data_IF_669801754492
#
_entry.id   IF_669801754492
#
_cell.length_a   1.000
_cell.length_b   1.000
_cell.length_c   1.000
_cell.angle_alpha   90.00
_cell.angle_beta   90.00
_cell.angle_gamma   90.00
#
_symmetry.space_group_name_H-M   'P 1'
#
loop_
_entity.id
_entity.type
_entity.pdbx_description
1 polymer ?
#
# COMPACT_ATOMS: atom_id res chain seq x y z
N UNK A 1 71.36 75.43 -32.11
CA UNK A 1 70.29 76.09 -31.62
C UNK A 1 68.92 75.84 -31.64
N UNK A 2 68.25 75.36 -31.16
CA UNK A 2 66.36 75.71 -31.84
C UNK A 2 65.83 74.24 -30.75
N UNK A 3 64.83 74.37 -29.93
CA UNK A 3 63.91 73.57 -29.27
C UNK A 3 63.18 73.18 -30.11
N UNK A 4 62.73 71.89 -29.74
CA UNK A 4 61.10 71.39 -30.83
C UNK A 4 60.22 70.54 -29.52
N UNK A 5 59.30 71.45 -28.78
CA UNK A 5 58.48 71.08 -27.50
C UNK A 5 57.69 70.19 -28.00
N UNK A 6 57.85 69.28 -26.86
CA UNK A 6 56.41 68.07 -27.16
C UNK A 6 55.27 68.37 -26.33
N UNK A 7 54.22 67.43 -27.29
CA UNK A 7 52.71 67.47 -26.53
C UNK A 7 52.52 66.10 -26.35
N UNK A 8 52.04 66.15 -25.64
CA UNK A 8 52.30 64.72 -24.74
C UNK A 8 50.44 64.53 -24.67
N UNK A 9 49.71 63.46 -25.48
CA UNK A 9 48.61 63.25 -25.48
C UNK A 9 48.57 61.92 -24.50
N UNK A 10 47.58 62.33 -23.57
CA UNK A 10 47.28 60.98 -22.27
C UNK A 10 46.20 59.61 -23.08
N UNK A 11 46.52 58.98 -23.49
CA UNK A 11 45.55 57.47 -23.85
C UNK A 11 45.15 57.30 -22.47
N UNK A 12 43.59 56.98 -21.92
CA UNK A 12 43.48 56.53 -20.93
C UNK A 12 42.82 55.11 -21.07
N UNK A 13 43.69 54.35 -20.38
CA UNK A 13 42.97 52.81 -20.44
C UNK A 13 42.39 52.19 -19.44
N UNK A 14 41.25 52.01 -20.23
CA UNK A 14 39.91 51.50 -18.83
C UNK A 14 40.51 49.70 -18.68
N UNK A 15 40.14 49.30 -17.44
CA UNK A 15 40.32 48.01 -17.43
C UNK A 15 39.02 47.02 -17.96
N UNK A 16 39.53 45.69 -19.29
CA UNK A 16 38.52 45.51 -19.52
C UNK A 16 37.78 44.44 -18.45
N UNK A 17 37.31 44.08 -17.78
CA UNK A 17 36.57 43.09 -16.88
C UNK A 17 36.48 42.48 -17.86
N UNK A 18 36.71 40.47 -17.55
CA UNK A 18 36.65 39.35 -18.01
C UNK A 18 35.65 39.03 -17.09
N UNK A 19 34.58 38.64 -17.30
CA UNK A 19 33.15 37.81 -16.87
C UNK A 19 33.20 36.51 -16.90
N UNK A 20 33.89 35.80 -15.92
CA UNK A 20 33.41 34.82 -15.42
C UNK A 20 32.58 34.57 -15.24
N UNK A 21 31.85 33.63 -16.58
CA UNK A 21 30.62 32.69 -16.58
C UNK A 21 30.95 31.72 -15.62
N UNK A 22 30.51 31.62 -14.08
CA UNK A 22 30.15 30.09 -12.99
C UNK A 22 29.04 29.56 -13.73
N UNK A 23 29.40 28.56 -14.50
CA UNK A 23 28.42 27.54 -15.18
C UNK A 23 28.01 27.23 -13.34
N UNK A 24 27.15 27.34 -12.90
CA UNK A 24 26.35 26.89 -12.20
C UNK A 24 25.63 25.61 -12.83
N UNK A 25 26.30 24.41 -12.64
CA UNK A 25 25.35 23.13 -12.91
C UNK A 25 24.40 22.96 -12.09
N UNK A 26 23.13 22.87 -12.14
CA UNK A 26 21.41 23.34 -11.64
C UNK A 26 21.64 21.38 -10.98
N UNK A 27 22.09 20.88 -9.45
CA UNK A 27 21.73 20.17 -8.99
C UNK A 27 20.35 19.83 -9.66
N UNK A 28 20.42 18.71 -10.33
CA UNK A 28 19.27 18.00 -10.74
C UNK A 28 18.38 17.49 -8.75
N UNK A 29 17.54 18.31 -8.99
CA UNK A 29 16.61 18.02 -7.71
C UNK A 29 16.05 16.32 -7.13
N UNK A 30 16.43 15.91 -6.45
CA UNK A 30 16.06 14.63 -5.92
C UNK A 30 14.95 14.70 -6.08
N UNK A 31 14.17 13.15 -7.03
CA UNK A 31 12.97 13.17 -6.72
C UNK A 31 12.35 12.65 -5.57
N UNK A 32 11.26 13.65 -5.21
CA UNK A 32 10.63 13.39 -4.00
C UNK A 32 10.13 11.93 -4.25
N UNK A 33 10.34 11.53 -2.42
CA UNK A 33 10.14 10.12 -2.49
C UNK A 33 8.43 10.40 -2.08
N UNK A 34 7.53 9.91 -3.15
CA UNK A 34 6.11 9.45 -3.36
C UNK A 34 5.25 8.67 -3.73
N UNK A 35 4.29 8.75 -3.94
CA UNK A 35 3.29 7.66 -4.56
C UNK A 35 2.22 8.35 -4.70
N UNK A 36 1.85 7.87 -6.15
CA UNK A 36 0.20 7.96 -6.79
C UNK A 36 -0.32 7.54 -7.76
N UNK A 37 -1.84 7.50 -8.09
CA UNK A 37 -2.06 6.66 -9.09
C UNK A 37 -1.93 7.00 -10.76
N UNK A 38 -1.94 6.44 -11.40
CA UNK A 38 -1.91 7.20 -13.09
C UNK A 38 -2.63 5.69 -13.51
N UNK A 39 -3.30 5.56 -13.75
CA UNK A 39 -4.34 5.05 -14.82
C UNK A 39 -4.67 4.22 -13.83
N UNK A 40 -4.28 2.66 -14.10
CA UNK A 40 -4.82 1.59 -13.66
C UNK A 40 -3.11 1.06 -12.61
N UNK A 41 -1.98 1.89 -12.51
CA UNK A 41 -0.92 1.82 -11.68
C UNK A 41 -0.47 2.45 -10.39
N UNK A 42 0.05 2.73 -9.93
CA UNK A 42 1.10 3.03 -8.87
C UNK A 42 1.88 3.34 -9.60
N UNK A 43 2.53 4.82 -9.37
CA UNK A 43 3.53 5.58 -9.84
C UNK A 43 4.29 6.06 -8.67
N UNK A 44 5.47 6.04 -8.73
CA UNK A 44 6.53 7.17 -7.77
C UNK A 44 6.51 8.48 -8.47
N UNK A 45 7.59 9.28 -7.08
CA UNK A 45 7.91 10.69 -7.69
C UNK A 45 8.32 10.99 -8.83
N UNK A 46 9.06 10.09 -9.95
CA UNK A 46 9.69 9.84 -11.27
C UNK A 46 8.39 9.51 -11.87
N UNK A 47 7.12 9.20 -11.70
CA UNK A 47 5.85 8.95 -12.56
C UNK A 47 6.45 7.49 -13.08
N UNK A 48 7.21 6.74 -12.49
CA UNK A 48 7.45 5.55 -13.02
C UNK A 48 6.24 4.39 -12.06
N UNK A 49 5.74 3.40 -13.03
CA UNK A 49 4.78 2.72 -12.31
C UNK A 49 5.41 1.40 -11.43
N UNK A 50 4.93 1.69 -10.48
CA UNK A 50 5.97 0.36 -9.21
C UNK A 50 4.86 -0.34 -8.59
N UNK A 51 5.21 -1.41 -7.88
CA UNK A 51 4.52 -2.19 -7.08
C UNK A 51 5.49 -2.57 -5.86
N UNK A 52 3.94 -2.23 -4.36
CA UNK A 52 4.06 -2.48 -3.46
C UNK A 52 4.23 -4.12 -3.25
N UNK A 53 5.64 -4.50 -2.64
CA UNK A 53 5.67 -5.36 -1.95
C UNK A 53 6.55 -5.64 -0.62
N UNK A 54 5.45 -5.61 0.21
CA UNK A 54 5.83 -5.61 1.82
C UNK A 54 5.10 -6.65 2.68
N UNK A 55 5.25 -6.08 3.83
CA UNK A 55 4.44 -6.72 4.69
C UNK A 55 3.45 -6.08 6.05
N UNK A 56 2.78 -6.57 6.28
CA UNK A 56 1.83 -6.17 7.66
C UNK A 56 2.59 -6.27 8.82
N UNK A 57 2.97 -5.09 9.52
CA UNK A 57 3.28 -5.02 11.11
C UNK A 57 1.93 -4.77 11.85
N UNK A 58 1.65 -6.03 13.09
CA UNK A 58 0.43 -6.00 13.31
C UNK A 58 0.92 -5.48 14.96
N UNK A 59 0.05 -5.11 15.92
CA UNK A 59 0.30 -4.61 17.12
C UNK A 59 -0.16 -3.10 17.77
N UNK A 60 0.06 -2.29 16.58
CA UNK A 60 -0.84 -0.49 16.95
C UNK A 60 -2.18 -1.16 17.21
N UNK A 61 -3.14 -1.73 16.57
CA UNK A 61 -4.25 -1.82 16.60
C UNK A 61 -5.18 -2.51 17.96
N UNK A 62 -4.15 -3.63 18.47
CA UNK A 62 -4.26 -3.97 19.96
C UNK A 62 -3.70 -3.63 20.72
N UNK A 63 -2.14 -3.04 20.91
CA UNK A 63 -1.63 -3.16 22.02
C UNK A 63 -2.13 -2.01 23.29
N UNK A 64 -2.65 -0.80 21.96
CA UNK A 64 -2.97 0.17 22.97
C UNK A 64 -4.26 0.49 23.66
N UNK A 65 -5.23 -0.49 23.17
CA UNK A 65 -6.55 -0.43 23.53
C UNK A 65 -6.23 -1.91 24.95
N UNK A 66 -5.81 -3.04 24.73
CA UNK A 66 -5.01 -3.62 25.60
C UNK A 66 -4.45 -3.02 26.63
N UNK A 67 -4.05 -1.87 26.75
CA UNK A 67 -3.37 -1.44 27.96
C UNK A 67 -1.36 -1.66 28.34
N UNK A 68 -1.39 -2.15 27.37
CA UNK A 68 0.27 -2.72 27.99
C UNK A 68 1.21 -2.30 26.97
N UNK A 69 0.98 -1.12 25.64
CA UNK A 69 2.05 -0.33 25.00
C UNK A 69 1.52 0.33 23.67
N UNK A 70 2.43 0.33 22.67
CA UNK A 70 1.80 1.10 21.48
C UNK A 70 2.05 0.16 20.26
N UNK A 71 3.02 -0.94 20.27
CA UNK A 71 3.48 -1.47 19.35
C UNK A 71 3.90 -2.92 20.46
N UNK A 72 3.57 -4.26 19.22
CA UNK A 72 3.82 -5.29 20.12
C UNK A 72 5.28 -5.80 19.40
N UNK A 73 6.30 -5.71 19.93
CA UNK A 73 7.59 -6.08 19.95
C UNK A 73 8.52 -4.56 19.30
N UNK A 74 9.45 -4.59 18.96
CA UNK A 74 10.54 -3.74 18.34
C UNK A 74 9.96 -2.77 17.04
N UNK A 75 10.17 -1.45 17.66
CA UNK A 75 9.79 -0.48 16.04
C UNK A 75 11.09 0.35 16.15
N UNK A 76 11.98 0.18 16.28
CA UNK A 76 13.37 0.87 15.83
C UNK A 76 14.04 0.39 14.90
N UNK A 77 15.26 1.41 14.57
CA UNK A 77 15.95 0.99 13.13
C UNK A 77 16.62 -0.04 13.38
N UNK A 78 16.63 -0.90 14.03
CA UNK A 78 17.49 -2.28 13.75
C UNK A 78 15.91 -3.47 12.71
N UNK A 79 14.56 -3.34 13.95
CA UNK A 79 14.10 -3.98 13.32
C UNK A 79 13.10 -3.42 11.70
N UNK A 80 12.91 -2.19 11.65
CA UNK A 80 12.76 -1.90 10.11
C UNK A 80 14.02 -1.84 9.10
N UNK A 81 15.78 -2.05 9.38
CA UNK A 81 16.42 -2.88 8.66
C UNK A 81 16.43 -3.92 8.43
N UNK A 82 15.81 -4.76 9.35
CA UNK A 82 15.42 -6.38 9.08
C UNK A 82 14.43 -6.51 8.28
N UNK A 83 13.29 -5.55 8.49
CA UNK A 83 12.32 -5.53 7.09
C UNK A 83 12.94 -5.64 6.34
N UNK A 84 13.75 -4.08 5.93
CA UNK A 84 14.12 -3.94 4.48
C UNK A 84 15.45 -4.69 3.81
N UNK A 85 15.94 -5.66 4.86
CA UNK A 85 16.78 -6.92 4.18
C UNK A 85 15.76 -8.15 3.46
N UNK A 86 14.52 -7.65 3.39
CA UNK A 86 13.70 -8.73 2.71
C UNK A 86 13.81 -7.91 1.53
N UNK A 87 14.04 -7.25 0.71
CA UNK A 87 13.64 -6.58 -0.32
C UNK A 87 12.16 -5.73 -0.29
N UNK A 88 11.67 -5.42 0.83
CA UNK A 88 10.16 -5.01 0.51
C UNK A 88 10.95 -3.90 0.62
N UNK A 89 9.23 -3.21 -0.03
CA UNK A 89 9.22 -1.69 -0.54
C UNK A 89 7.83 -0.69 0.43
N UNK A 90 7.12 -1.52 0.98
CA UNK A 90 6.34 -1.00 1.88
C UNK A 90 6.21 -1.61 2.96
N UNK A 91 5.18 -0.88 4.11
CA UNK A 91 5.13 -1.47 5.76
C UNK A 91 3.60 -1.38 5.95
N UNK A 92 2.74 -2.05 6.02
CA UNK A 92 1.16 -2.03 6.03
C UNK A 92 1.11 -1.63 7.64
N UNK A 93 0.69 -0.69 8.59
CA UNK A 93 0.88 -0.39 10.00
C UNK A 93 -1.30 -0.48 10.29
N UNK A 94 -1.44 -1.66 10.68
CA UNK A 94 -2.81 -1.42 11.18
C UNK A 94 -3.01 -0.46 11.99
N UNK A 95 -4.23 0.17 12.89
CA UNK A 95 -4.31 1.53 13.97
C UNK A 95 -5.81 1.01 14.36
N UNK A 96 -5.97 1.48 15.25
CA UNK A 96 -6.77 1.67 16.68
C UNK A 96 -7.84 2.93 16.51
N UNK A 97 -8.77 2.79 16.01
CA UNK A 97 -10.01 4.35 15.84
C UNK A 97 -10.01 4.43 17.48
N UNK A 98 -10.24 4.16 18.54
CA UNK A 98 -10.28 4.53 20.11
C UNK A 98 -8.81 5.25 20.59
N UNK A 99 -8.04 4.24 20.37
CA UNK A 99 -6.16 4.90 20.75
C UNK A 99 -5.96 6.23 19.74
N UNK A 100 -6.62 6.30 18.42
CA UNK A 100 -5.83 7.42 17.96
C UNK A 100 -6.63 8.88 18.28
N UNK A 101 -7.98 8.32 18.42
CA UNK A 101 -8.84 9.42 18.77
C UNK A 101 -8.54 9.82 20.26
N UNK A 102 -7.90 9.18 21.19
CA UNK A 102 -8.23 9.49 22.48
C UNK A 102 -9.73 9.19 23.56
N UNK A 103 -10.69 8.14 23.02
CA UNK A 103 -12.13 8.00 23.22
C UNK A 103 -12.34 6.47 24.08
N UNK A 104 -13.70 6.51 25.01
CA UNK A 104 -14.00 5.52 25.23
C UNK A 104 -12.82 4.84 26.62
N UNK A 105 -12.34 5.58 27.00
CA UNK A 105 -11.15 4.94 28.06
C UNK A 105 -10.29 4.73 27.93
N UNK A 106 -9.53 4.67 26.53
CA UNK A 106 -8.20 4.28 26.11
C UNK A 106 -7.22 4.69 27.44
N UNK A 107 -5.86 3.67 27.83
CA UNK A 107 -5.04 4.50 28.61
C UNK A 107 -4.27 5.52 28.00
N UNK A 108 -4.19 7.22 28.43
CA UNK A 108 -4.09 8.28 27.80
C UNK A 108 -2.23 7.78 28.09
N UNK A 109 -1.63 6.67 28.66
CA UNK A 109 -0.05 6.61 28.08
C UNK A 109 0.16 6.35 26.43
N UNK A 110 -0.85 5.65 25.73
CA UNK A 110 -0.88 5.03 24.78
C UNK A 110 -2.52 5.30 23.70
N UNK A 111 -2.75 6.67 24.04
CA UNK A 111 -3.94 7.27 23.41
C UNK A 111 -3.50 8.54 22.77
N UNK A 112 -4.07 9.04 21.73
CA UNK A 112 -4.13 10.03 21.26
C UNK A 112 -3.24 11.18 20.60
N UNK A 113 -2.52 12.45 21.23
CA UNK A 113 -1.20 12.61 20.58
C UNK A 113 0.20 11.64 20.95
N UNK A 114 -0.08 10.73 21.73
CA UNK A 114 1.01 10.10 22.38
C UNK A 114 1.20 8.76 21.10
N UNK A 115 -0.16 8.02 21.09
CA UNK A 115 -0.36 7.59 19.94
C UNK A 115 -0.13 7.82 18.36
N UNK A 116 -0.77 8.93 18.34
CA UNK A 116 -0.63 9.83 16.67
C UNK A 116 1.45 10.05 16.51
N UNK A 117 2.06 10.45 17.57
CA UNK A 117 3.12 10.75 17.60
C UNK A 117 4.11 9.68 17.17
N UNK A 118 3.87 8.43 18.12
CA UNK A 118 4.39 7.04 18.07
C UNK A 118 4.21 6.46 16.36
N UNK A 119 3.21 6.65 16.21
CA UNK A 119 2.93 6.41 14.57
C UNK A 119 3.83 6.81 13.14
N UNK A 120 3.40 8.24 13.50
CA UNK A 120 4.21 9.27 13.14
C UNK A 120 5.92 9.00 12.82
N UNK A 121 6.18 8.93 13.75
CA UNK A 121 7.91 8.60 14.45
C UNK A 121 8.21 7.03 13.77
N UNK A 122 7.50 6.24 13.59
CA UNK A 122 7.46 4.51 12.91
C UNK A 122 7.34 5.15 11.24
N UNK A 123 6.83 5.62 10.99
CA UNK A 123 6.39 5.93 9.43
C UNK A 123 7.73 7.17 9.24
N UNK A 124 8.07 8.04 9.54
CA UNK A 124 9.41 8.50 9.37
C UNK A 124 10.64 7.09 9.09
N UNK A 125 10.72 6.53 10.03
CA UNK A 125 11.61 5.47 10.38
C UNK A 125 11.64 4.95 9.33
N UNK A 126 10.55 4.28 8.52
CA UNK A 126 10.06 3.43 7.34
C UNK A 126 10.51 4.14 6.30
N UNK A 127 10.34 6.01 6.18
CA UNK A 127 11.04 6.36 4.80
C UNK A 127 12.62 6.64 4.65
N UNK A 128 12.90 6.82 6.26
CA UNK A 128 14.40 6.49 5.88
C UNK A 128 14.99 5.92 5.35
N UNK A 129 14.45 4.52 5.69
CA UNK A 129 14.49 3.40 4.76
C UNK A 129 14.26 3.11 3.33
N UNK A 130 13.65 4.18 2.86
CA UNK A 130 13.01 3.86 1.50
C UNK A 130 11.66 2.97 1.54
N UNK A 131 11.28 2.70 2.36
CA UNK A 131 9.98 1.77 2.67
C UNK A 131 8.64 3.17 3.03
N UNK A 132 7.67 2.51 1.76
CA UNK A 132 6.43 3.48 1.96
C UNK A 132 5.68 3.11 3.04
N UNK A 133 4.25 3.43 3.26
CA UNK A 133 3.67 3.23 4.68
C UNK A 133 2.37 3.44 3.92
N UNK A 134 1.41 2.25 4.39
CA UNK A 134 0.23 2.19 4.58
C UNK A 134 -0.60 2.10 5.69
N UNK A 135 -1.42 3.36 5.92
CA UNK A 135 -2.37 3.78 7.63
C UNK A 135 -3.77 2.97 6.99
N UNK A 136 -3.70 2.19 7.76
CA UNK A 136 -5.52 1.41 8.10
C UNK A 136 -6.27 1.60 8.89
N UNK A 137 -7.49 1.90 8.80
CA UNK A 137 -8.57 1.25 9.92
C UNK A 137 -8.68 -0.45 10.40
N UNK A 138 -7.86 -1.04 11.15
CA UNK A 138 -8.13 -2.03 11.37
C UNK A 138 -9.20 -2.56 12.57
N UNK A 139 -9.53 -2.10 13.58
CA UNK A 139 -9.71 -1.43 14.87
C UNK A 139 -11.16 -0.70 15.05
N UNK A 140 -11.62 -0.72 15.07
CA UNK A 140 -13.11 0.42 15.85
C UNK A 140 -14.40 -0.22 16.44
N UNK A 141 -15.17 0.91 16.72
CA UNK A 141 -16.28 0.33 17.53
C UNK A 141 -17.20 1.99 17.58
N UNK A 142 -18.50 1.49 17.12
CA UNK A 142 -19.54 2.26 17.56
C UNK A 142 -20.03 2.68 19.29
N UNK A 143 -20.28 3.97 19.54
CA UNK A 143 -20.78 4.55 20.32
C UNK A 143 -20.01 4.69 21.67
N UNK A 144 -20.29 4.53 22.53
CA UNK A 144 -19.33 4.09 23.82
C UNK A 144 -18.19 2.64 24.26
N UNK A 145 -18.33 1.94 23.08
CA UNK A 145 -17.81 0.41 22.99
C UNK A 145 -16.48 1.12 22.94
N UNK A 146 -15.60 -0.25 23.97
CA UNK A 146 -14.16 -0.29 23.34
C UNK A 146 -13.97 -0.81 22.12
N UNK A 147 -12.86 -0.61 20.91
CA UNK A 147 -11.69 -1.12 19.83
C UNK A 147 -11.22 -1.97 19.98
N UNK A 148 -11.85 -2.92 20.42
CA UNK A 148 -11.32 -4.67 21.06
C UNK A 148 -11.39 -5.26 19.62
N UNK A 149 -11.48 -4.95 18.81
CA UNK A 149 -11.75 -5.89 17.55
C UNK A 149 -12.14 -5.03 15.90
N UNK A 150 -12.10 -6.38 14.89
CA UNK A 150 -12.63 -6.32 14.04
C UNK A 150 -14.25 -5.71 13.93
N UNK A 151 -15.15 -5.02 13.54
CA UNK A 151 -16.22 -5.25 12.90
C UNK A 151 -16.58 -5.13 11.62
N UNK A 152 -18.04 -5.66 11.37
CA UNK A 152 -18.44 -5.67 9.80
C UNK A 152 -18.10 -4.46 8.65
N UNK A 153 -18.15 -3.30 9.55
CA UNK A 153 -17.87 -2.19 8.41
C UNK A 153 -16.95 -1.14 9.71
N UNK A 154 -16.69 0.55 8.82
CA UNK A 154 -16.24 1.25 9.72
C UNK A 154 -17.56 2.05 10.54
N UNK A 155 -17.78 2.27 11.69
CA UNK A 155 -18.89 3.23 12.22
C UNK A 155 -18.96 4.59 12.28
N UNK A 156 -20.52 5.10 12.02
CA UNK A 156 -20.61 6.18 11.25
C UNK A 156 -20.23 7.69 12.18
N UNK A 157 -20.58 7.15 13.52
CA UNK A 157 -19.56 8.38 15.16
C UNK A 157 -18.56 8.61 15.31
N UNK A 158 -17.51 7.63 15.04
CA UNK A 158 -16.01 7.85 14.94
C UNK A 158 -15.22 7.99 13.90
N UNK A 159 -15.70 7.32 12.93
CA UNK A 159 -14.15 6.54 11.80
C UNK A 159 -14.36 7.84 10.61
N UNK A 160 -15.26 8.45 10.71
CA UNK A 160 -15.36 9.73 9.39
C UNK A 160 -14.20 10.95 10.56
N UNK A 161 -14.19 11.09 11.56
CA UNK A 161 -13.39 11.98 12.44
C UNK A 161 -11.88 11.08 12.45
N UNK A 162 -11.88 9.75 12.58
CA UNK A 162 -10.62 8.99 12.65
C UNK A 162 -10.07 9.14 11.02
N UNK A 163 -10.29 9.58 10.14
CA UNK A 163 -10.04 9.64 8.85
C UNK A 163 -9.79 11.04 8.66
N UNK A 164 -10.32 11.95 9.00
CA UNK A 164 -10.09 13.69 8.93
C UNK A 164 -8.94 13.62 9.75
N UNK A 165 -8.95 13.36 10.94
CA UNK A 165 -7.77 13.27 11.91
C UNK A 165 -6.34 12.49 11.16
N UNK A 166 -6.57 11.53 11.04
CA UNK A 166 -5.40 10.76 10.23
C UNK A 166 -4.90 11.33 8.63
N UNK A 167 -5.72 11.59 8.11
CA UNK A 167 -5.26 12.57 6.89
C UNK A 167 -4.88 13.86 6.93
N UNK A 168 -5.34 15.01 8.07
CA UNK A 168 -4.58 15.47 9.06
C UNK A 168 -3.19 15.81 9.12
N UNK A 169 -2.98 14.70 9.44
CA UNK A 169 -1.55 14.24 10.36
C UNK A 169 -0.73 14.35 9.18
N UNK A 170 -1.29 12.97 8.43
CA UNK A 170 -0.40 12.63 7.41
C UNK A 170 -0.32 13.53 5.98
N UNK A 171 -0.95 14.74 5.73
CA UNK A 171 -1.20 15.34 4.28
C UNK A 171 -0.04 15.26 3.77
N UNK A 172 0.32 16.10 4.36
CA UNK A 172 2.09 16.51 4.04
C UNK A 172 2.89 15.63 3.34
N UNK A 173 2.77 14.71 4.23
CA UNK A 173 3.62 13.00 3.52
C UNK A 173 2.61 12.51 2.31
N UNK A 174 4.08 12.71 1.26
CA UNK A 174 3.72 12.04 -0.08
C UNK A 174 3.92 10.76 -0.66
N UNK A 175 4.57 9.92 1.00
CA UNK A 175 5.06 8.51 0.91
C UNK A 175 4.14 7.62 1.22
N UNK A 176 2.45 8.45 2.11
CA UNK A 176 1.82 7.07 2.83
C UNK A 176 0.51 6.83 1.64
N UNK A 177 -0.02 5.85 2.16
CA UNK A 177 -1.20 5.67 1.46
C UNK A 177 -2.09 5.56 2.45
N UNK A 178 -3.66 5.53 2.29
CA UNK A 178 -4.55 5.64 3.52
C UNK A 178 -6.03 4.35 3.10
N UNK A 179 -5.50 3.15 4.08
CA UNK A 179 -6.77 2.33 3.57
C UNK A 179 -7.71 1.62 4.37
N UNK A 180 -8.93 2.66 4.11
CA UNK A 180 -10.08 3.27 4.87
C UNK A 180 -10.56 2.16 5.76
N UNK A 181 -10.91 0.95 5.40
CA UNK A 181 -11.04 -0.18 6.27
C UNK A 181 -10.42 -1.67 5.98
N UNK A 182 -10.46 -1.87 6.66
CA UNK A 182 -9.18 -3.50 6.83
C UNK A 182 -10.17 -4.60 6.24
N UNK A 183 -11.41 -5.15 6.42
CA UNK A 183 -12.17 -6.08 5.92
C UNK A 183 -13.57 -5.73 5.84
N UNK A 184 -14.00 -5.11 5.37
CA UNK A 184 -15.85 -4.91 5.12
C UNK A 184 -16.20 -6.72 4.67
N UNK A 185 -17.47 -7.01 5.61
CA UNK A 185 -18.07 -8.31 5.52
C UNK A 185 -19.34 -8.06 5.70
N UNK A 186 -20.21 -8.99 5.32
CA UNK A 186 -21.33 -9.54 5.72
C UNK A 186 -22.39 -8.28 5.50
N UNK A 187 -22.61 -7.16 4.10
CA UNK A 187 -23.45 -6.03 3.89
C UNK A 187 -23.33 -6.25 2.59
N UNK A 188 -24.31 -5.49 1.94
CA UNK A 188 -24.56 -5.51 1.18
C UNK A 188 -23.81 -4.54 0.34
N UNK A 189 -23.45 -4.49 -0.92
CA UNK A 189 -23.11 -2.99 -1.84
C UNK A 189 -23.13 -1.87 -1.39
N UNK A 190 -24.74 -1.93 -1.57
CA UNK A 190 -25.43 -0.62 -1.22
C UNK A 190 -24.72 0.11 0.11
N UNK A 191 -24.78 -1.05 0.90
CA UNK A 191 -24.75 -0.79 2.51
C UNK A 191 -22.95 -0.24 2.46
N UNK A 192 -21.91 -1.03 1.87
CA UNK A 192 -20.51 -0.44 1.64
C UNK A 192 -20.08 0.56 1.35
N UNK A 193 -21.15 1.15 0.11
CA UNK A 193 -20.97 2.37 -0.14
C UNK A 193 -21.43 3.50 0.39
N UNK A 194 -22.66 3.48 0.94
CA UNK A 194 -23.19 4.73 1.40
C UNK A 194 -23.47 4.23 2.91
N UNK A 195 -23.24 3.35 3.51
CA UNK A 195 -23.81 3.29 4.94
C UNK A 195 -25.12 2.35 5.04
N UNK A 196 -25.08 1.73 6.33
CA UNK A 196 -26.62 1.34 6.66
C UNK A 196 -26.73 1.28 8.42
N UNK A 197 -27.73 0.74 8.41
CA UNK A 197 -28.05 0.47 10.20
C UNK A 197 -27.76 -1.35 9.97
N UNK A 198 -26.77 -1.95 9.89
CA UNK A 198 -26.20 -3.36 10.72
C UNK A 198 -24.85 -3.68 11.16
N UNK A 199 -24.60 -4.39 11.79
CA UNK A 199 -25.54 -5.59 12.49
C UNK A 199 -26.67 -4.50 13.86
N UNK A 200 -27.06 -3.18 13.44
CA UNK A 200 -27.32 -2.73 14.91
C UNK A 200 -26.70 -1.27 15.22
N UNK A 201 -26.06 -0.95 14.67
CA UNK A 201 -25.07 0.73 14.62
C UNK A 201 -24.90 1.17 13.28
N UNK A 202 -24.94 2.29 12.92
CA UNK A 202 -24.88 2.96 12.15
C UNK A 202 -23.37 3.13 11.49
N UNK A 203 -23.30 2.92 9.98
CA UNK A 203 -22.29 2.19 9.57
C UNK A 203 -21.56 3.37 8.65
N UNK A 204 -20.38 3.75 8.28
CA UNK A 204 -19.75 4.82 7.56
C UNK A 204 -19.55 4.24 6.72
N UNK A 205 -20.58 4.53 5.14
CA UNK A 205 -19.81 3.68 4.06
C UNK A 205 -18.39 4.46 3.30
N UNK A 206 -18.10 3.92 2.94
CA UNK A 206 -16.55 4.02 2.02
C UNK A 206 -16.76 4.98 1.35
N UNK A 207 -17.70 5.86 0.99
CA UNK A 207 -17.71 7.34 -0.22
C UNK A 207 -17.72 8.18 1.17
N UNK A 208 -18.40 7.68 2.30
CA UNK A 208 -18.03 8.82 3.72
C UNK A 208 -16.51 9.00 4.11
N UNK A 209 -15.73 8.18 3.89
CA UNK A 209 -14.68 7.84 3.94
C UNK A 209 -13.81 8.64 3.17
N UNK A 210 -13.87 8.60 2.57
CA UNK A 210 -13.43 9.23 1.11
C UNK A 210 -13.51 10.66 1.20
N UNK A 211 -14.43 11.35 1.31
CA UNK A 211 -15.02 12.45 1.86
C UNK A 211 -14.40 13.37 3.25
N UNK A 212 -14.15 12.11 4.15
CA UNK A 212 -13.49 12.52 5.10
C UNK A 212 -11.87 12.85 5.31
N UNK A 213 -11.19 11.90 4.16
CA UNK A 213 -9.86 12.04 3.42
C UNK A 213 -10.21 13.18 2.87
N UNK A 214 -10.47 13.37 1.89
CA UNK A 214 -10.14 14.43 0.69
C UNK A 214 -10.88 15.73 1.12
N UNK A 215 -11.54 16.27 2.11
CA UNK A 215 -11.92 17.30 2.98
C UNK A 215 -11.20 17.85 3.75
N UNK A 216 -9.44 17.28 3.91
CA UNK A 216 -8.63 18.16 4.75
C UNK A 216 -7.24 18.26 3.86
N UNK A 217 -7.62 18.14 2.38
CA UNK A 217 -7.30 18.21 0.66
C UNK A 217 -5.55 17.09 0.96
N UNK A 218 -5.89 16.21 1.79
CA UNK A 218 -4.77 15.04 1.62
C UNK A 218 -4.99 14.40 -0.09
N UNK A 219 -3.58 14.09 -0.33
CA UNK A 219 -3.92 13.95 -2.27
C UNK A 219 -3.36 12.47 -2.49
N UNK A 220 -3.44 11.55 -1.44
CA UNK A 220 -2.79 10.49 -1.04
C UNK A 220 -3.44 9.51 -1.65
N UNK A 221 -2.95 8.31 -2.57
CA UNK A 221 -3.76 7.13 -2.95
C UNK A 221 -4.62 6.92 -1.73
N UNK A 222 -5.99 6.79 -2.38
CA UNK A 222 -6.88 5.75 -1.03
C UNK A 222 -7.12 4.24 -1.54
N UNK A 223 -6.52 3.45 -0.43
CA UNK A 223 -7.31 1.89 -0.74
C UNK A 223 -8.21 1.98 -0.05
N UNK A 224 -8.89 1.07 -0.99
CA UNK A 224 -10.31 1.14 -0.40
C UNK A 224 -10.96 -0.89 -0.70
N UNK A 225 -11.06 -1.56 0.32
CA UNK A 225 -11.43 -3.20 0.23
C UNK A 225 -12.81 -3.49 -0.50
N UNK A 226 -13.16 -4.73 -0.91
CA UNK A 226 -14.40 -4.96 -1.37
C UNK A 226 -15.08 -5.81 -0.33
N UNK A 227 -15.72 -6.58 -0.37
CA UNK A 227 -16.79 -7.77 0.44
C UNK A 227 -15.84 -9.00 0.80
N UNK A 228 -16.34 -9.83 1.61
CA UNK A 228 -16.17 -11.16 2.21
C UNK A 228 -15.00 -10.39 2.38
N UNK A 229 -14.61 -10.05 3.56
CA UNK A 229 -13.44 -10.00 4.33
C UNK A 229 -12.07 -9.32 3.34
N UNK A 230 -12.79 -7.96 2.57
CA UNK A 230 -11.81 -7.74 1.01
C UNK A 230 -11.48 -9.12 0.22
N UNK A 231 -12.31 -9.84 0.14
CA UNK A 231 -12.18 -11.15 -0.72
C UNK A 231 -12.90 -11.09 -1.98
N UNK A 232 -13.87 -10.37 -2.33
CA UNK A 232 -15.01 -9.94 -3.43
C UNK A 232 -15.13 -8.71 -3.39
N UNK A 233 -14.09 -8.62 -5.16
CA UNK A 233 -14.31 -7.67 -5.67
C UNK A 233 -15.21 -7.41 -6.96
N UNK A 234 -15.88 -8.34 -7.29
CA UNK A 234 -16.95 -8.20 -7.72
C UNK A 234 -17.54 -7.41 -8.39
N UNK A 235 -18.08 -6.78 -7.45
CA UNK A 235 -19.04 -5.48 -7.23
C UNK A 235 -18.37 -3.78 -6.92
N UNK A 236 -17.21 -4.02 -6.55
CA UNK A 236 -16.33 -2.87 -6.49
C UNK A 236 -16.17 -1.66 -7.48
N UNK A 237 -15.95 -2.09 -8.92
CA UNK A 237 -15.99 -0.71 -9.93
C UNK A 237 -18.01 -0.54 -10.12
N UNK A 238 -18.30 -1.39 -10.18
CA UNK A 238 -20.06 -0.88 -9.77
C UNK A 238 -20.20 0.18 -8.99
N UNK A 239 -19.75 0.19 -8.02
CA UNK A 239 -19.89 1.04 -6.55
C UNK A 239 -19.18 1.78 -6.19
N UNK A 240 -17.68 1.94 -7.04
CA UNK A 240 -16.32 2.86 -6.99
C UNK A 240 -16.94 4.22 -6.28
N UNK A 241 -16.39 4.40 -4.70
CA UNK A 241 -16.61 5.72 -4.60
C UNK A 241 -15.91 6.97 -5.82
N UNK A 242 -16.73 8.18 -5.87
CA UNK A 242 -16.37 9.12 -6.27
C UNK A 242 -15.09 10.04 -5.25
N UNK A 243 -13.81 10.18 -5.95
CA UNK A 243 -12.63 10.81 -5.61
C UNK A 243 -12.23 11.71 -6.27
N UNK A 244 -12.11 12.84 -6.07
CA UNK A 244 -11.93 14.29 -6.91
C UNK A 244 -10.51 13.83 -7.22
N UNK A 245 -9.46 13.22 -6.50
CA UNK A 245 -7.61 13.47 -6.75
C UNK A 245 -7.28 12.13 -7.54
N UNK A 246 -8.98 10.90 -7.84
CA UNK A 246 -9.27 9.90 -9.13
C UNK A 246 -7.56 8.97 -8.63
N UNK A 247 -7.71 9.08 -7.32
CA UNK A 247 -6.44 8.36 -6.67
C UNK A 247 -6.78 7.59 -6.02
N UNK A 248 -8.08 6.43 -6.16
CA UNK A 248 -8.37 5.38 -5.70
C UNK A 248 -7.89 3.92 -6.34
N UNK A 249 -7.19 2.65 -4.78
CA UNK A 249 -7.09 1.99 -5.49
C UNK A 249 -7.86 0.44 -4.64
N UNK A 250 -7.70 -0.48 -5.28
CA UNK A 250 -8.81 -1.36 -4.68
C UNK A 250 -7.95 -2.45 -3.67
N UNK A 251 -8.15 -2.54 -2.42
CA UNK A 251 -7.34 -3.21 -1.47
C UNK A 251 -8.19 -4.39 -1.96
N UNK A 252 -7.23 -5.97 -1.61
CA UNK A 252 -7.89 -7.07 -1.81
C UNK A 252 -7.20 -8.30 -0.64
N UNK A 253 -7.71 -9.04 0.01
CA UNK A 253 -7.22 -10.02 0.70
C UNK A 253 -7.36 -11.65 0.39
N UNK A 254 -6.23 -12.19 0.36
CA UNK A 254 -6.36 -13.54 -0.15
C UNK A 254 -5.54 -14.97 0.36
N UNK A 255 -6.23 -15.44 1.02
CA UNK A 255 -5.85 -16.48 1.67
C UNK A 255 -6.26 -17.91 1.28
N UNK A 256 -5.56 -19.28 1.39
CA UNK A 256 -5.88 -20.06 0.92
C UNK A 256 -7.25 -21.08 1.24
N UNK A 257 -8.22 -20.29 2.47
CA UNK A 257 -9.24 -20.42 3.02
C UNK A 257 -10.11 -19.28 2.34
N UNK A 258 -9.64 -18.47 1.36
CA UNK A 258 -10.98 -18.18 0.76
C UNK A 258 -11.62 -18.52 -0.34
N UNK A 259 -12.81 -17.90 -0.69
CA UNK A 259 -13.76 -18.34 -2.10
C UNK A 259 -12.95 -17.70 -3.01
N UNK A 260 -12.61 -16.53 -3.16
CA UNK A 260 -11.62 -16.10 -4.66
C UNK A 260 -10.40 -16.88 -4.65
N UNK A 261 -9.99 -17.99 -5.29
CA UNK A 261 -9.16 -18.38 -6.04
C UNK A 261 -8.71 -18.14 -7.45
N UNK A 262 -7.63 -18.86 -7.85
CA UNK A 262 -6.84 -18.96 -9.84
C UNK A 262 -7.89 -18.45 -10.61
N UNK A 263 -9.37 -19.36 -10.50
CA UNK A 263 -10.86 -18.74 -11.67
C UNK A 263 -11.17 -17.42 -11.24
N UNK A 264 -11.32 -17.31 -10.00
CA UNK A 264 -12.19 -15.41 -9.59
C UNK A 264 -10.86 -14.90 -9.68
N UNK A 265 -9.53 -15.02 -9.41
CA UNK A 265 -8.65 -13.96 -9.78
C UNK A 265 -8.54 -13.85 -11.50
N UNK A 266 -8.64 -15.07 -12.38
CA UNK A 266 -8.66 -14.68 -13.77
C UNK A 266 -9.42 -13.86 -13.93
N UNK A 267 -10.81 -14.41 -13.43
CA UNK A 267 -12.51 -13.35 -13.97
C UNK A 267 -12.38 -12.30 -13.39
N UNK A 268 -12.25 -11.94 -11.88
CA UNK A 268 -12.42 -11.15 -11.55
C UNK A 268 -11.37 -9.68 -11.07
N UNK A 269 -10.32 -10.25 -10.78
CA UNK A 269 -9.33 -9.29 -10.06
C UNK A 269 -8.84 -8.80 -11.19
N UNK A 270 -8.03 -9.57 -11.96
CA UNK A 270 -7.24 -8.83 -13.51
C UNK A 270 -8.20 -8.61 -14.16
N UNK A 271 -9.54 -8.69 -14.02
CA UNK A 271 -10.65 -7.14 -14.81
C UNK A 271 -10.67 -6.21 -14.45
N UNK A 272 -10.24 -6.07 -12.91
CA UNK A 272 -10.22 -5.12 -12.27
C UNK A 272 -9.03 -3.93 -12.17
N UNK A 273 -8.08 -4.76 -11.86
CA UNK A 273 -6.48 -4.61 -12.08
C UNK A 273 -6.28 -3.90 -13.81
N UNK A 274 -7.01 -3.74 -14.37
CA UNK A 274 -7.27 -3.63 -16.39
C UNK A 274 -7.24 -1.94 -15.77
N UNK A 275 -8.39 -1.54 -14.88
CA UNK A 275 -8.92 -0.31 -15.15
C UNK A 275 -8.76 0.35 -14.02
N UNK A 276 -8.13 0.07 -12.59
CA UNK A 276 -7.69 0.42 -11.08
C UNK A 276 -6.40 -0.29 -10.61
N UNK A 277 -5.68 0.41 -9.84
CA UNK A 277 -4.44 -0.36 -8.91
C UNK A 277 -5.19 -1.13 -8.20
N UNK A 278 -4.14 -2.72 -7.99
CA UNK A 278 -5.02 -3.17 -6.79
C UNK A 278 -3.91 -3.58 -6.50
N UNK A 279 -4.05 -3.48 -4.89
CA UNK A 279 -3.04 -3.81 -3.34
C UNK A 279 -3.82 -5.15 -2.93
N UNK A 280 -2.89 -5.61 -2.90
CA UNK A 280 -3.10 -7.03 -2.19
C UNK A 280 -2.75 -7.31 -0.75
N UNK A 281 -3.49 -6.08 0.08
CA UNK A 281 -3.21 -5.44 1.52
C UNK A 281 -2.73 -6.93 2.32
N UNK A 282 -3.31 -7.97 2.62
CA UNK A 282 -2.76 -9.54 3.12
C UNK A 282 -3.17 -10.51 1.87
N UNK A 283 -1.86 -11.03 1.88
CA UNK A 283 -1.56 -12.57 2.27
C UNK A 283 -1.13 -13.35 2.60
N UNK A 284 -1.66 -14.97 2.87
CA UNK A 284 -1.42 -16.22 3.40
C UNK A 284 -2.09 -17.48 3.46
N UNK A 285 -1.41 -18.30 4.60
CA UNK A 285 -2.36 -19.60 4.58
C UNK A 285 -1.69 -20.00 5.90
N UNK A 286 -2.85 -21.53 6.31
CA UNK A 286 -2.91 -21.60 7.73
C UNK A 286 -2.39 -22.58 7.90
N UNK A 287 -1.25 -23.15 7.72
CA UNK A 287 -0.70 -24.70 7.81
C UNK A 287 0.76 -24.13 7.72
N UNK A 288 1.49 -23.05 7.81
CA UNK A 288 2.70 -22.55 7.88
C UNK A 288 3.60 -23.65 6.81
N UNK A 289 3.21 -23.53 5.80
CA UNK A 289 3.48 -23.96 4.35
C UNK A 289 3.81 -22.72 3.59
N UNK A 290 4.14 -22.45 2.26
CA UNK A 290 3.84 -21.61 1.64
C UNK A 290 3.58 -21.71 0.10
N UNK A 291 2.70 -22.74 -0.25
CA UNK A 291 2.38 -23.37 -1.68
C UNK A 291 1.46 -22.42 -2.24
N UNK A 292 0.41 -22.08 -1.18
CA UNK A 292 -0.72 -20.91 -1.72
C UNK A 292 -0.02 -19.75 -2.33
N UNK A 293 0.32 -19.14 -0.89
CA UNK A 293 1.17 -17.65 -1.42
C UNK A 293 2.12 -17.73 -2.93
N UNK A 294 2.88 -18.86 -2.99
CA UNK A 294 3.86 -18.92 -4.20
C UNK A 294 2.96 -19.14 -5.57
N UNK A 295 1.98 -19.73 -5.55
CA UNK A 295 1.29 -19.73 -6.85
C UNK A 295 0.43 -18.13 -6.92
N UNK A 296 0.02 -17.73 -5.46
CA UNK A 296 -1.04 -16.31 -5.81
C UNK A 296 0.57 -15.09 -6.17
N UNK A 297 1.35 -15.02 -5.66
CA UNK A 297 2.71 -14.12 -6.11
C UNK A 297 3.44 -14.54 -7.23
N UNK A 298 3.06 -15.79 -7.87
CA UNK A 298 3.88 -15.76 -9.20
C UNK A 298 2.68 -15.08 -10.06
N UNK A 299 1.23 -15.82 -10.05
CA UNK A 299 0.29 -14.90 -10.63
C UNK A 299 0.16 -13.47 -10.42
N UNK A 300 0.30 -12.63 -9.05
CA UNK A 300 0.29 -11.14 -9.17
C UNK A 300 0.97 -10.72 -10.03
N UNK A 301 2.47 -11.29 -10.06
CA UNK A 301 3.78 -11.03 -10.99
C UNK A 301 3.32 -10.52 -12.03
N UNK A 302 2.64 -11.71 -12.56
CA UNK A 302 2.14 -11.35 -14.41
C UNK A 302 1.34 -10.49 -14.26
N UNK A 303 0.70 -10.15 -13.55
CA UNK A 303 -0.66 -8.74 -13.71
C UNK A 303 -0.12 -7.55 -12.84
N UNK A 304 1.02 -7.55 -12.58
CA UNK A 304 1.58 -6.50 -11.93
C UNK A 304 0.81 -6.13 -10.68
N UNK A 305 0.27 -6.76 -10.24
CA UNK A 305 -0.67 -6.72 -9.15
C UNK A 305 0.51 -6.58 -7.77
N UNK A 306 0.19 -5.20 -6.73
CA UNK A 306 1.35 -5.63 -5.37
C UNK A 306 0.52 -6.29 -4.25
N UNK A 307 1.61 -6.75 -3.61
CA UNK A 307 0.75 -7.98 -2.23
C UNK A 307 1.85 -7.22 -1.12
N UNK A 308 0.92 -7.83 0.21
CA UNK A 308 2.03 -7.38 1.18
C UNK A 308 1.68 -9.28 1.91
N UNK A 309 2.73 -9.69 2.57
CA UNK A 309 2.66 -10.84 3.62
C UNK A 309 2.00 -10.22 4.66
N UNK A 310 1.05 -11.14 5.26
CA UNK A 310 0.53 -11.31 6.75
C UNK A 310 1.27 -12.38 7.38
N UNK A 311 1.80 -12.34 8.03
CA UNK A 311 2.67 -10.76 8.87
C UNK A 311 4.30 -11.27 9.46
N UNK A 312 4.82 -9.77 9.80
CA UNK A 312 5.95 -9.70 10.64
C UNK A 312 5.88 -9.46 11.90
N UNK A 313 5.64 -10.62 12.50
CA UNK A 313 5.35 -10.98 13.89
C UNK A 313 6.19 -11.98 14.18
N UNK A 314 6.63 -12.49 15.63
CA UNK A 314 6.86 -13.62 16.20
C UNK A 314 6.03 -14.29 16.66
N UNK A 315 4.64 -14.56 15.56
CA UNK A 315 3.92 -15.31 16.45
C UNK A 315 3.70 -16.75 16.00
N UNK A 316 3.41 -17.95 16.16
CA UNK A 316 3.14 -19.15 15.72
C UNK A 316 2.16 -18.93 14.05
N UNK A 317 3.15 -18.99 12.92
CA UNK A 317 3.02 -19.15 11.81
C UNK A 317 1.56 -20.32 11.26
N UNK A 318 1.53 -21.51 12.15
CA UNK A 318 0.32 -22.47 11.91
C UNK A 318 -1.28 -22.22 12.45
N UNK A 319 -1.17 -20.45 13.22
CA UNK A 319 -2.35 -19.99 13.83
C UNK A 319 -2.81 -18.51 13.43
N UNK A 320 -1.68 -18.00 12.90
CA UNK A 320 -1.71 -16.83 11.79
C UNK A 320 -0.28 -16.53 11.18
N UNK A 321 -0.51 -16.43 9.81
CA UNK A 321 1.21 -16.46 8.96
C UNK A 321 1.82 -15.58 9.67
N UNK A 322 2.51 -15.94 10.48
CA UNK A 322 3.67 -14.99 11.03
C UNK A 322 4.77 -15.54 9.88
N UNK A 323 5.78 -14.48 9.68
CA UNK A 323 6.36 -14.60 8.53
C UNK A 323 8.36 -14.73 9.11
N UNK A 324 7.87 -14.11 10.83
CA UNK A 324 9.54 -14.50 11.35
C UNK A 324 8.89 -15.11 12.43
N UNK A 325 10.34 -15.76 12.95
CA UNK A 325 10.24 -16.20 13.92
C UNK A 325 11.25 -15.41 15.33
N UNK A 326 11.99 -14.82 14.65
CA UNK A 326 12.75 -13.51 15.35
C UNK A 326 12.87 -12.27 14.48
N UNK A 327 13.03 -11.09 15.33
CA UNK A 327 12.24 -9.50 14.53
C UNK A 327 14.03 -9.24 13.95
N UNK A 328 14.97 -9.94 14.21
CA UNK A 328 16.05 -9.70 13.48
C UNK A 328 16.25 -10.19 11.85
N UNK A 329 14.41 -10.83 11.41
CA UNK A 329 14.35 -11.12 10.11
C UNK A 329 14.49 -12.94 10.14
N UNK A 330 14.44 -13.47 10.83
CA UNK A 330 15.33 -14.74 10.84
C UNK A 330 13.41 -15.51 10.03
N UNK A 331 13.07 -15.95 9.08
CA UNK A 331 11.76 -16.33 8.74
C UNK A 331 11.55 -17.57 9.37
N UNK A 332 10.05 -17.48 9.54
CA UNK A 332 9.40 -19.27 9.90
C UNK A 332 9.33 -19.87 8.59
N UNK A 333 8.95 -20.81 8.33
CA UNK A 333 8.38 -22.06 7.18
C UNK A 333 7.81 -21.21 6.08
N UNK A 334 6.56 -20.84 6.73
CA UNK A 334 5.61 -19.60 5.87
C UNK A 334 6.43 -18.28 5.25
N UNK A 335 7.32 -18.26 5.94
CA UNK A 335 8.30 -16.47 5.64
C UNK A 335 9.50 -17.35 4.65
N UNK A 336 9.93 -18.16 4.36
CA UNK A 336 10.85 -18.50 3.41
C UNK A 336 10.09 -18.35 1.91
N UNK A 337 8.99 -18.63 1.80
CA UNK A 337 8.62 -18.69 0.57
C UNK A 337 8.56 -17.01 0.02
N UNK A 338 8.23 -16.77 0.88
CA UNK A 338 7.55 -15.10 0.57
C UNK A 338 9.30 -14.38 0.69
N UNK A 339 9.97 -14.58 1.34
CA UNK A 339 11.34 -13.41 1.28
C UNK A 339 11.48 -13.84 0.15
N UNK A 340 12.09 -15.75 -0.30
CA UNK A 340 13.03 -16.17 -1.26
C UNK A 340 12.76 -15.31 -2.75
N UNK A 341 10.67 -15.28 -2.81
CA UNK A 341 10.39 -14.61 -4.14
C UNK A 341 10.52 -13.28 -4.00
N UNK A 342 10.44 -12.77 -2.79
CA UNK A 342 11.07 -10.97 -3.40
C UNK A 342 12.85 -10.99 -3.68
N UNK A 343 13.58 -11.94 -3.00
CA UNK A 343 15.10 -11.63 -3.40
C UNK A 343 14.95 -11.93 -4.76
N UNK A 344 14.41 -12.85 -5.54
CA UNK A 344 14.10 -13.47 -6.90
C UNK A 344 13.86 -12.41 -7.57
N UNK A 345 12.86 -11.22 -7.50
CA UNK A 345 12.45 -10.17 -7.91
C UNK A 345 13.71 -9.28 -7.45
N UNK A 346 13.77 -8.99 -6.57
CA UNK A 346 14.90 -7.83 -6.40
C UNK A 346 16.15 -8.25 -7.78
N UNK A 347 16.51 -9.05 -7.97
CA UNK A 347 17.48 -9.74 -8.87
C UNK A 347 17.38 -9.24 -10.21
N UNK A 348 17.95 -8.48 -10.79
CA UNK A 348 17.98 -8.01 -12.00
C UNK A 348 18.15 -9.31 -13.08
N UNK A 349 17.52 -9.84 -14.18
CA UNK A 349 17.58 -10.69 -14.77
C UNK A 349 18.91 -10.79 -15.65
N UNK A 350 19.99 -11.27 -15.40
CA UNK A 350 21.46 -10.79 -15.79
C UNK A 350 21.33 -11.95 -17.33
N UNK A 351 20.92 -11.69 -18.01
CA UNK A 351 21.00 -11.92 -19.70
C UNK A 351 22.91 -12.36 -19.74
N UNK A 352 23.22 -13.86 -20.01
CA UNK A 352 24.81 -14.22 -20.55
C UNK A 352 24.36 -12.99 -21.81
N UNK A 353 25.59 -12.60 -22.09
CA UNK A 353 25.43 -11.67 -23.50
C UNK A 353 25.26 -12.46 -25.01
N UNK A 354 24.97 -13.87 -24.61
CA UNK A 354 25.85 -14.79 -25.46
C UNK A 354 24.12 -15.27 -25.96
N UNK A 355 23.12 -15.09 -24.89
CA UNK A 355 21.62 -14.98 -25.72
C UNK A 355 20.52 -14.09 -25.31
N UNK A 356 21.13 -12.75 -25.52
CA UNK A 356 20.66 -11.66 -25.99
C UNK A 356 20.09 -12.32 -28.02
N UNK A 357 18.61 -12.22 -27.72
CA UNK A 357 18.24 -12.17 -29.83
C UNK A 357 18.90 -10.96 -30.45
N UNK A 358 19.38 -11.24 -31.22
CA UNK A 358 19.66 -9.94 -32.17
C UNK A 358 18.38 -9.90 -32.63
N UNK A 359 18.33 -8.38 -32.94
CA UNK A 359 17.18 -7.47 -33.09
C UNK A 359 16.94 -8.45 -34.55
N UNK A 360 16.30 -9.12 -34.91
CA UNK A 360 15.47 -9.64 -36.24
C UNK A 360 14.06 -7.92 -36.35
N UNK A 361 14.40 -7.31 -37.37
CA UNK A 361 13.14 -6.48 -37.43
C UNK A 361 11.86 -7.87 -37.81
N UNK A 362 10.68 -7.37 -37.31
CA UNK A 362 9.93 -7.82 -37.38
C UNK A 362 9.07 -7.86 -39.24
N UNK A 363 8.72 -8.95 -40.26
CA UNK A 363 8.31 -9.57 -41.46
C UNK A 363 6.69 -9.13 -41.16
N UNK A 364 6.58 -7.50 -41.83
CA UNK A 364 5.22 -7.44 -42.35
C UNK A 364 4.05 -8.33 -42.03
N UNK A 365 2.78 -7.92 -41.22
CA UNK A 365 1.55 -8.65 -41.08
C UNK A 365 0.78 -9.39 -42.62
N UNK A 366 0.28 -10.36 -42.62
CA UNK A 366 -0.42 -10.70 -43.52
C UNK A 366 -1.99 -11.09 -42.53
N UNK A 367 -2.92 -10.64 -42.98
CA UNK A 367 -4.36 -10.83 -42.79
C UNK A 367 -4.66 -12.37 -42.38
N UNK A 368 -5.44 -11.92 -41.37
CA UNK A 368 -6.27 -13.52 -40.58
C UNK A 368 -7.41 -14.15 -41.32
N UNK A 369 -7.44 -15.17 -41.60
CA UNK A 369 -8.74 -15.67 -42.50
C UNK A 369 -9.48 -16.20 -41.09
N UNK A 370 -10.92 -16.24 -40.96
CA UNK A 370 -11.93 -16.84 -40.46
C UNK A 370 -12.08 -18.07 -40.39
N UNK A 371 -12.72 -19.16 -39.39
CA UNK A 371 -13.19 -20.49 -39.23
C UNK A 371 -13.75 -20.90 -38.12
N UNK A 372 -15.20 -21.63 -37.42
CA UNK A 372 -15.46 -21.11 -36.36
C UNK A 372 -14.94 -22.32 -35.14
N UNK A 373 -15.95 -22.08 -33.97
CA UNK A 373 -15.99 -22.46 -32.88
C UNK A 373 -17.15 -24.04 -33.00
N UNK A 374 -17.13 -25.17 -31.95
CA UNK A 374 -18.18 -25.54 -31.21
C UNK A 374 -18.29 -25.72 -29.83
N UNK A 375 -19.10 -25.27 -28.98
CA UNK A 375 -19.67 -25.67 -27.79
C UNK A 375 -19.30 -26.64 -26.75
N UNK A 376 -19.52 -26.44 -25.97
CA UNK A 376 -20.07 -27.46 -24.80
C UNK A 376 -19.81 -26.96 -23.69
N UNK A 377 -21.62 -27.43 -22.82
CA UNK A 377 -21.75 -26.96 -21.09
C UNK A 377 -20.93 -27.95 -20.33
N UNK A 378 -21.21 -27.12 -19.19
CA UNK A 378 -21.43 -28.78 -18.04
C UNK A 378 -21.37 -27.68 -16.32
N UNK A 379 -22.70 -27.55 -16.53
CA UNK A 379 -22.62 -27.26 -14.57
C UNK A 379 -22.61 -28.27 -13.62
N UNK A 380 -22.55 -27.59 -12.10
CA UNK A 380 -22.75 -28.10 -11.22
C UNK A 380 -21.50 -28.36 -9.96
N UNK A 381 -21.84 -27.84 -8.87
CA UNK A 381 -22.35 -27.45 -7.67
C UNK A 381 -22.13 -26.89 -6.47
N UNK A 382 -21.97 -25.83 -6.07
CA UNK A 382 -21.33 -25.53 -4.69
C UNK A 382 -22.20 -25.81 -3.44
N UNK A 383 -21.73 -26.49 -2.54
CA UNK A 383 -22.49 -26.62 -1.08
C UNK A 383 -21.02 -25.94 0.07
N UNK A 384 -21.84 -24.99 0.48
CA UNK A 384 -21.35 -24.08 1.82
C UNK A 384 -20.64 -24.79 3.12
N UNK A 385 -19.71 -24.01 3.77
CA UNK A 385 -19.47 -24.45 5.34
C UNK A 385 -18.67 -23.08 5.70
N UNK A 386 -18.82 -22.29 6.05
CA UNK A 386 -18.81 -20.88 7.01
C UNK A 386 -17.78 -21.68 8.26
N UNK A 387 -16.48 -20.49 8.59
CA UNK A 387 -15.91 -20.15 9.60
C UNK A 387 -15.40 -19.14 9.66
N UNK A 388 -15.04 -18.40 11.01
CA UNK A 388 -13.94 -17.25 11.42
C UNK A 388 -12.86 -16.95 10.87
N UNK A 389 -12.06 -15.95 11.15
CA UNK A 389 -11.18 -15.50 11.50
C UNK A 389 -11.15 -14.44 12.33
N UNK A 390 -10.59 -14.30 13.43
CA UNK A 390 -10.03 -13.44 14.53
C UNK A 390 -9.70 -12.42 14.38
#
# INVERSE_FOLDING_TARGET
MGSLGARLLLLVLGPALVALTVNTSAAAAATPFSIGVAGNHLVNGDGTAIRLLGVNRSGTEYACIQGWGIFDGPNDAASVAAMAAWHINVVRIPLNEDCWLNINGVNAAYAGATYQSAIQAYVNLLHQRGLYAILELHWNAPGTSQATGQQVMPDADHSPAFWTSVATFFKADKAALFELYNEPHDVSWSCWLNGCNTPGWNTAGMQSLVNAVRATGATQPIMVGGLAWSNDLSGWLANKPSDPANALVASFHNYNFNVCKLSCWNSTVATLAAQVPIVTGEIGENDCAHGYIDQYMSWADAHGISYLGWTWDTWDCSNGPALISDYNGTPTAFGVGFRDHLAALATPFRFPWWQRPRNVLPPRAASPAIFPSPLGEGRVGARSSRWYAR
#
